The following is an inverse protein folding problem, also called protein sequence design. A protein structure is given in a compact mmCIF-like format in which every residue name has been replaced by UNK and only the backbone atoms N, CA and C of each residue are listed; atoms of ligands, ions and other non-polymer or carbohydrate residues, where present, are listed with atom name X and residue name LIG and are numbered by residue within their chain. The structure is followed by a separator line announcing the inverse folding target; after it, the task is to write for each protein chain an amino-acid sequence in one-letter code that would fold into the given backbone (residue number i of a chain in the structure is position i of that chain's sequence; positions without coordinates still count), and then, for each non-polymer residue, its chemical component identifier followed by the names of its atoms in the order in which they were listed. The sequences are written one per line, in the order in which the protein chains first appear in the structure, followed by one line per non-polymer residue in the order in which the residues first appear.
data_IF_039670298473
#
_entry.id   IF_039670298473
#
_cell.length_a   1.000
_cell.length_b   1.000
_cell.length_c   1.000
_cell.angle_alpha   90.00
_cell.angle_beta   90.00
_cell.angle_gamma   90.00
#
_symmetry.space_group_name_H-M   'P 1'
#
loop_
_entity.id
_entity.type
_entity.pdbx_description
1 polymer ?
#
# COMPACT_ATOMS: atom_id res chain seq x y z
N UNK A 1 10.22 -23.86 -3.59
CA UNK A 1 9.90 -23.56 -4.97
C UNK A 1 9.09 -22.09 -4.81
N UNK A 2 9.55 -21.01 -5.86
CA UNK A 2 8.91 -20.15 -5.62
C UNK A 2 7.85 -19.95 -6.43
N UNK A 3 6.59 -19.49 -6.97
CA UNK A 3 5.42 -19.40 -6.01
C UNK A 3 4.88 -18.52 -7.76
N UNK A 4 6.19 -18.09 -8.13
CA UNK A 4 6.26 -16.50 -9.03
C UNK A 4 7.45 -16.26 -9.82
N UNK A 5 7.10 -15.44 -10.38
CA UNK A 5 8.31 -14.42 -11.24
C UNK A 5 8.59 -12.89 -11.59
N UNK A 6 7.73 -12.52 -10.59
CA UNK A 6 7.82 -11.28 -10.84
C UNK A 6 8.64 -10.41 -10.30
N UNK A 7 9.87 -11.16 -10.26
CA UNK A 7 11.20 -10.67 -9.35
C UNK A 7 12.61 -11.07 -10.45
N UNK A 8 11.86 -11.84 -11.29
CA UNK A 8 12.66 -12.55 -12.56
C UNK A 8 13.29 -13.57 -12.11
N UNK A 9 14.32 -14.20 -12.79
CA UNK A 9 15.01 -15.39 -12.25
C UNK A 9 16.52 -15.33 -12.58
N UNK A 10 17.46 -16.33 -12.49
CA UNK A 10 18.54 -16.09 -12.91
C UNK A 10 20.13 -15.16 -12.37
N UNK A 11 20.77 -14.57 -12.87
CA UNK A 11 21.93 -13.47 -12.72
C UNK A 11 21.54 -12.31 -12.87
N UNK A 12 19.95 -12.07 -12.94
CA UNK A 12 19.15 -10.50 -13.23
C UNK A 12 18.15 -10.59 -12.10
N UNK A 13 18.10 -11.32 -11.23
CA UNK A 13 17.01 -11.23 -10.32
C UNK A 13 17.33 -10.12 -9.72
N UNK A 14 16.22 -9.77 -9.04
CA UNK A 14 16.09 -8.25 -8.41
C UNK A 14 16.35 -8.74 -6.74
N UNK A 15 17.60 -7.92 -6.56
CA UNK A 15 17.89 -7.61 -5.51
C UNK A 15 17.40 -7.14 -4.15
N UNK A 16 15.80 -6.36 -4.86
CA UNK A 16 15.21 -5.77 -3.63
C UNK A 16 14.11 -6.52 -2.96
N UNK A 17 13.70 -7.91 -3.57
CA UNK A 17 12.76 -8.76 -3.78
C UNK A 17 12.85 -9.01 -2.05
N UNK A 18 13.39 -9.14 -0.82
CA UNK A 18 13.09 -9.37 0.12
C UNK A 18 12.70 -8.12 0.97
N UNK A 19 12.92 -7.33 0.57
CA UNK A 19 12.91 -5.61 1.08
C UNK A 19 11.06 -5.69 0.42
N UNK A 20 11.23 -5.38 -0.94
CA UNK A 20 9.59 -5.59 -1.38
C UNK A 20 8.60 -6.03 -0.73
N UNK A 21 8.65 -8.20 -0.51
CA UNK A 21 7.47 -8.46 -0.15
C UNK A 21 7.51 -8.22 1.55
N UNK A 22 8.45 -8.00 2.13
CA UNK A 22 8.25 -7.88 3.72
C UNK A 22 7.65 -6.53 3.58
N UNK A 23 8.04 -5.69 3.23
CA UNK A 23 7.32 -3.70 2.93
C UNK A 23 5.70 -4.12 2.53
N UNK A 24 5.34 -4.64 1.09
CA UNK A 24 4.33 -5.01 1.11
C UNK A 24 3.39 -5.95 1.78
N UNK A 25 3.87 -6.76 3.01
CA UNK A 25 3.45 -7.94 3.26
C UNK A 25 2.53 -6.85 4.54
N UNK A 26 3.82 -6.09 5.04
CA UNK A 26 3.40 -4.99 6.54
C UNK A 26 2.51 -4.31 5.88
N UNK A 27 2.48 -3.40 4.59
CA UNK A 27 1.63 -2.78 4.39
C UNK A 27 0.17 -3.47 4.28
N UNK A 28 -0.08 -4.36 3.48
CA UNK A 28 -1.27 -4.69 3.49
C UNK A 28 -2.04 -5.10 4.84
N UNK A 29 -1.09 -5.94 5.77
CA UNK A 29 -1.73 -6.32 7.30
C UNK A 29 -1.66 -4.83 7.56
N UNK A 30 -1.21 -3.89 7.75
CA UNK A 30 -2.05 -2.53 8.54
C UNK A 30 -3.26 -2.19 7.72
N UNK A 31 -3.37 -1.83 6.31
CA UNK A 31 -4.38 -2.01 5.98
C UNK A 31 -5.73 -2.46 6.19
N UNK A 32 -5.54 -4.05 6.10
CA UNK A 32 -6.82 -4.90 6.26
C UNK A 32 -6.81 -4.81 7.88
N UNK A 33 -5.86 -4.38 8.77
CA UNK A 33 -5.73 -4.14 10.10
C UNK A 33 -6.74 -3.17 10.71
N UNK A 34 -6.57 -1.68 9.66
CA UNK A 34 -7.71 -0.71 9.58
C UNK A 34 -8.41 -0.52 9.15
N UNK A 35 -8.80 -1.00 7.96
CA UNK A 35 -9.76 -1.08 7.06
C UNK A 35 -11.07 -2.15 6.65
N UNK A 36 -12.30 -1.76 6.36
CA UNK A 36 -12.81 -3.09 5.79
C UNK A 36 -13.16 -2.35 3.95
N UNK A 37 -12.64 -3.48 3.28
CA UNK A 37 -12.64 -3.46 1.49
C UNK A 37 -14.18 -3.60 1.31
N UNK A 38 -14.50 -2.24 0.87
CA UNK A 38 -16.06 -2.64 0.12
C UNK A 38 -16.00 -2.11 -1.44
N UNK A 39 -16.41 -2.83 -2.54
CA UNK A 39 -16.87 -2.21 -3.62
C UNK A 39 -17.47 -0.70 -3.57
N UNK A 40 -17.00 0.31 -4.22
CA UNK A 40 -17.70 1.41 -4.62
C UNK A 40 -18.88 1.03 -5.17
N UNK A 41 -19.89 1.83 -5.05
CA UNK A 41 -21.45 2.28 -5.48
C UNK A 41 -21.37 2.84 -6.50
N UNK A 42 -22.77 2.75 -7.56
CA UNK A 42 -22.85 3.84 -8.80
C UNK A 42 -24.17 4.61 -7.60
N UNK A 43 -25.14 5.40 -8.52
CA UNK A 43 -25.71 6.64 -7.91
C UNK A 43 -27.28 6.11 -7.34
N UNK A 44 -27.64 4.45 -8.10
CA UNK A 44 -28.35 3.48 -7.23
C UNK A 44 -27.67 2.88 -6.71
N UNK A 45 -26.86 3.04 -6.29
CA UNK A 45 -26.14 2.01 -4.66
C UNK A 45 -25.57 0.00 -5.28
N UNK A 46 -25.39 0.16 -6.73
CA UNK A 46 -24.96 -1.46 -6.95
C UNK A 46 -23.68 -1.12 -6.99
N UNK A 47 -23.33 -2.13 -6.64
CA UNK A 47 -21.65 -2.42 -6.36
C UNK A 47 -21.11 -2.77 -7.62
N UNK A 48 -19.78 -1.78 -7.78
CA UNK A 48 -19.07 -1.37 -9.16
C UNK A 48 -18.01 -2.23 -8.86
N UNK A 49 -17.76 -3.09 -9.57
CA UNK A 49 -16.76 -4.37 -9.39
C UNK A 49 -15.54 -3.73 -10.64
N UNK A 50 -14.52 -3.64 -10.14
CA UNK A 50 -13.52 -2.99 -10.87
C UNK A 50 -13.24 -4.08 -12.08
N UNK A 51 -12.51 -4.11 -13.47
CA UNK A 51 -12.13 -4.44 -14.27
C UNK A 51 -10.65 -5.12 -13.97
N UNK A 52 -10.56 -6.32 -13.83
CA UNK A 52 -9.00 -7.04 -13.51
C UNK A 52 -8.19 -7.05 -14.77
N UNK A 53 -8.63 -6.94 -16.33
CA UNK A 53 -8.46 -6.33 -17.03
C UNK A 53 -7.76 -4.86 -17.11
N UNK A 54 -8.30 -4.16 -17.14
CA UNK A 54 -7.70 -2.95 -17.33
C UNK A 54 -6.70 -2.89 -16.38
N UNK A 55 -5.93 -2.63 -16.92
CA UNK A 55 -4.44 -2.75 -16.62
C UNK A 55 -3.67 -1.70 -17.72
N UNK A 56 -2.58 -0.63 -17.08
CA UNK A 56 -1.66 0.13 -17.85
C UNK A 56 -0.63 -0.84 -18.40
N UNK A 57 -0.29 -0.40 -19.58
CA UNK A 57 0.78 -0.92 -20.61
C UNK A 57 2.03 -0.51 -20.02
N UNK A 58 3.25 -1.00 -20.38
CA UNK A 58 4.59 -0.79 -19.92
C UNK A 58 5.11 -1.81 -19.17
N UNK A 59 6.75 -1.01 -18.55
CA UNK A 59 7.19 -1.39 -18.00
C UNK A 59 6.91 -2.10 -16.27
N UNK A 60 6.17 -1.42 -16.17
CA UNK A 60 5.27 -1.75 -14.69
C UNK A 60 3.88 -1.73 -15.32
N UNK A 61 3.14 -3.02 -14.95
CA UNK A 61 1.76 -2.97 -14.79
C UNK A 61 1.09 -3.34 -13.52
N UNK A 62 -0.22 -1.94 -13.96
CA UNK A 62 -0.64 -1.64 -12.67
C UNK A 62 -2.44 -1.45 -13.06
N UNK A 63 -3.30 -1.85 -12.30
CA UNK A 63 -4.93 -1.48 -12.48
C UNK A 63 -4.85 -0.04 -12.96
N UNK A 64 -5.49 0.17 -13.99
CA UNK A 64 -6.11 2.27 -14.01
C UNK A 64 -6.79 2.57 -12.71
N UNK A 65 -6.71 3.61 -12.98
CA UNK A 65 -7.79 4.27 -11.64
C UNK A 65 -9.00 3.52 -11.57
N UNK A 66 -9.80 2.89 -10.56
CA UNK A 66 -11.02 2.43 -10.30
C UNK A 66 -11.60 2.98 -8.70
N UNK A 67 -12.68 2.92 -8.50
CA UNK A 67 -13.65 3.46 -7.73
C UNK A 67 -13.42 3.10 -6.22
N UNK A 68 -12.88 2.70 -5.58
CA UNK A 68 -12.35 1.92 -4.64
C UNK A 68 -13.59 2.92 -3.16
N UNK A 69 -14.11 1.58 -2.06
CA UNK A 69 -14.40 2.36 -0.71
C UNK A 69 -13.92 1.51 0.08
N UNK A 70 -13.84 2.62 1.08
CA UNK A 70 -12.57 1.83 1.88
C UNK A 70 -13.67 2.56 3.97
N UNK A 71 -13.53 1.85 4.68
CA UNK A 71 -14.32 1.97 5.75
C UNK A 71 -13.68 1.76 7.16
N UNK A 72 -13.28 2.74 7.71
CA UNK A 72 -12.62 1.99 9.07
C UNK A 72 -13.35 1.45 10.10
N UNK A 73 -12.33 0.52 10.37
CA UNK A 73 -12.98 -0.41 11.05
C UNK A 73 -13.33 -0.32 12.51
N UNK A 74 -12.82 0.73 13.25
CA UNK A 74 -12.68 1.13 14.35
C UNK A 74 -12.12 2.74 14.47
N UNK A 75 -13.60 3.42 15.46
CA UNK A 75 -12.80 4.65 15.64
C UNK A 75 -11.44 4.77 16.69
N UNK A 76 -11.03 3.75 17.68
CA UNK A 76 -10.06 3.60 18.19
C UNK A 76 -8.62 3.08 17.37
N UNK A 77 -9.32 2.76 15.92
CA UNK A 77 -7.91 1.92 15.09
C UNK A 77 -7.34 3.92 14.31
N UNK A 78 -8.40 4.15 14.27
CA UNK A 78 -8.61 5.93 13.41
C UNK A 78 -8.01 6.85 14.37
N UNK A 79 -8.01 6.85 15.32
CA UNK A 79 -7.37 7.50 16.54
C UNK A 79 -5.83 7.27 16.51
N UNK A 80 -5.41 5.58 16.69
CA UNK A 80 -4.27 5.33 16.78
C UNK A 80 -3.26 5.55 15.50
N UNK A 81 -4.01 5.81 14.54
CA UNK A 81 -3.35 6.02 13.28
C UNK A 81 -2.95 7.59 13.22
N UNK A 82 -3.37 8.36 13.72
CA UNK A 82 -3.87 9.31 13.66
C UNK A 82 -2.87 10.04 14.49
N UNK A 83 -2.79 9.32 15.41
CA UNK A 83 -1.62 9.77 16.99
C UNK A 83 0.00 9.14 16.32
N UNK A 84 -0.03 8.05 15.49
CA UNK A 84 1.20 7.52 15.07
C UNK A 84 1.53 8.72 14.34
N UNK A 85 0.60 8.87 13.22
CA UNK A 85 1.03 9.94 12.15
C UNK A 85 1.75 10.95 12.68
N UNK A 86 0.66 11.78 13.86
CA UNK A 86 1.43 12.79 14.44
C UNK A 86 2.89 13.06 15.20
N UNK A 87 3.19 11.53 15.45
CA UNK A 87 4.65 11.05 16.26
C UNK A 87 5.69 11.41 14.72
N UNK A 88 5.33 11.12 13.74
CA UNK A 88 6.17 10.91 12.45
C UNK A 88 6.10 12.20 11.95
N UNK A 89 5.20 13.32 12.07
CA UNK A 89 5.69 14.18 10.94
C UNK A 89 6.55 15.33 11.75
N UNK A 90 6.95 15.25 12.90
CA UNK A 90 7.90 16.49 13.85
C UNK A 90 9.47 16.01 13.30
N UNK A 91 9.99 14.72 12.93
CA UNK A 91 10.79 13.99 11.97
C UNK A 91 11.13 14.78 10.80
N UNK A 92 10.16 15.07 10.05
CA UNK A 92 9.83 15.30 8.48
C UNK A 92 10.11 16.62 8.34
N UNK A 93 11.11 16.83 6.85
CA UNK A 93 10.41 18.51 6.42
C UNK A 93 9.49 18.37 5.38
N UNK A 94 9.14 19.79 5.00
CA UNK A 94 8.50 19.90 3.95
C UNK A 94 8.07 19.25 2.84
N UNK A 95 8.86 18.50 2.47
CA UNK A 95 8.52 17.14 1.32
C UNK A 95 8.27 15.73 2.02
N UNK A 96 8.16 15.55 3.40
CA UNK A 96 8.25 14.24 3.47
C UNK A 96 9.71 13.37 3.70
N UNK A 97 10.51 14.73 4.00
CA UNK A 97 11.83 13.43 4.38
C UNK A 97 12.19 13.82 5.37
N UNK A 98 13.14 12.88 5.79
CA UNK A 98 13.66 13.10 6.91
C UNK A 98 14.78 13.81 7.07
N UNK A 99 14.46 14.98 8.20
CA UNK A 99 15.12 16.03 8.74
C UNK A 99 16.48 15.55 9.08
N UNK A 100 16.91 14.42 9.62
CA UNK A 100 18.05 13.56 9.89
C UNK A 100 17.80 12.36 9.92
N UNK A 101 18.47 11.42 9.43
CA UNK A 101 18.14 10.19 9.42
C UNK A 101 18.44 9.23 10.77
N UNK A 102 16.98 8.48 10.86
CA UNK A 102 17.00 7.57 12.69
C UNK A 102 18.08 6.91 12.62
N UNK A 103 18.20 6.49 14.05
CA UNK A 103 19.97 5.90 14.41
C UNK A 103 19.66 4.72 14.02
N UNK A 104 20.64 3.78 13.53
CA UNK A 104 20.97 2.50 12.65
C UNK A 104 20.05 2.45 10.93
N UNK A 105 19.93 3.84 10.22
CA UNK A 105 19.50 3.63 9.49
C UNK A 105 20.70 3.94 8.29
N UNK A 106 21.94 4.48 8.48
CA UNK A 106 23.33 4.71 7.70
C UNK A 106 24.21 3.03 7.80
#
# INVERSE_FOLDING_TARGET
MRDHFLFKAGRRFCQGTHVAERSLFLGYLRLLWAFNFKKALDEGGVPIAPDAAELTEGALVQPRPFPARFQSRSSEKVEEIRREWKLMEDPLDEDGQWKVPPEGLQ
#
